data_IF_157564446410
#
_entry.id   IF_157564446410
#
_cell.length_a   1.000
_cell.length_b   1.000
_cell.length_c   1.000
_cell.angle_alpha   90.00
_cell.angle_beta   90.00
_cell.angle_gamma   90.00
#
_symmetry.space_group_name_H-M   'P 1'
#
loop_
_entity.id
_entity.type
_entity.pdbx_description
1 polymer ?
#
# COMPACT_ATOMS: atom_id res chain seq x y z
N UNK A 1 4.49 -6.51 -11.52
CA UNK A 1 5.36 -6.63 -12.34
C UNK A 1 5.88 -7.47 -13.33
N UNK A 2 5.63 -7.08 -14.26
CA UNK A 2 6.07 -7.79 -16.02
C UNK A 2 7.39 -8.69 -16.08
N UNK A 3 7.30 -10.23 -16.07
CA UNK A 3 8.65 -10.62 -16.14
C UNK A 3 8.85 -11.33 -17.31
N UNK A 4 8.24 -10.86 -18.80
CA UNK A 4 8.05 -11.28 -19.52
C UNK A 4 7.87 -12.94 -19.81
N UNK A 5 8.24 -13.95 -21.10
CA UNK A 5 7.71 -15.23 -21.08
C UNK A 5 8.48 -16.31 -20.22
N UNK A 6 9.43 -15.74 -19.02
CA UNK A 6 10.05 -16.72 -18.16
C UNK A 6 8.97 -16.02 -16.87
N UNK A 7 8.60 -17.55 -16.01
CA UNK A 7 8.47 -17.20 -14.59
C UNK A 7 9.43 -16.90 -14.16
N UNK A 8 9.18 -16.11 -13.03
CA UNK A 8 10.47 -15.95 -12.08
C UNK A 8 9.55 -16.55 -10.77
N UNK A 9 10.12 -17.56 -10.31
CA UNK A 9 9.56 -17.72 -8.87
C UNK A 9 9.69 -17.03 -7.77
N UNK A 10 8.83 -16.98 -6.92
CA UNK A 10 9.24 -15.64 -5.50
C UNK A 10 9.37 -16.42 -4.71
N UNK A 11 10.69 -16.49 -4.02
CA UNK A 11 11.40 -16.68 -2.45
C UNK A 11 11.19 -15.79 -1.16
N UNK A 12 10.43 -14.25 -2.04
CA UNK A 12 10.14 -13.51 -0.88
C UNK A 12 8.81 -12.94 -0.76
N UNK A 13 8.00 -14.08 -0.80
CA UNK A 13 6.96 -13.45 -0.33
C UNK A 13 5.82 -12.56 -1.57
N UNK A 14 6.52 -12.46 -2.61
CA UNK A 14 5.31 -12.55 -3.63
C UNK A 14 4.88 -13.50 -4.50
N UNK A 15 3.81 -13.75 -5.39
CA UNK A 15 3.33 -14.22 -6.29
C UNK A 15 3.85 -14.55 -7.98
N UNK A 16 4.20 -15.56 -7.68
CA UNK A 16 4.50 -15.70 -9.64
C UNK A 16 3.09 -16.22 -10.11
N UNK A 17 2.56 -15.36 -11.25
CA UNK A 17 1.48 -15.70 -12.05
C UNK A 17 1.34 -15.37 -13.18
N UNK A 18 0.28 -16.04 -14.28
CA UNK A 18 0.09 -15.33 -15.67
C UNK A 18 -0.27 -14.04 -15.93
N UNK A 19 -0.08 -13.34 -16.14
CA UNK A 19 0.39 -11.85 -16.21
C UNK A 19 -1.05 -12.07 -17.77
N UNK A 20 -0.88 -12.17 -18.78
CA UNK A 20 -2.07 -12.93 -19.77
C UNK A 20 -1.27 -13.93 -20.71
N UNK A 21 -1.67 -13.99 -21.72
CA UNK A 21 -2.01 -14.75 -23.09
C UNK A 21 -2.52 -14.06 -23.61
N UNK A 22 -2.08 -13.58 -25.20
CA UNK A 22 -2.89 -13.48 -26.50
C UNK A 22 -2.95 -14.19 -27.52
N UNK A 23 -3.92 -15.00 -27.65
CA UNK A 23 -4.35 -16.17 -28.97
C UNK A 23 -2.82 -17.17 -28.59
N UNK A 24 -2.31 -17.32 -29.53
CA UNK A 24 -1.43 -18.25 -29.91
C UNK A 24 0.45 -17.54 -29.20
N UNK A 25 -0.01 -16.38 -28.84
CA UNK A 25 1.61 -15.68 -28.66
C UNK A 25 2.10 -16.40 -27.18
N UNK A 26 3.55 -16.38 -27.10
CA UNK A 26 3.70 -16.75 -25.94
C UNK A 26 3.27 -15.83 -24.67
N UNK A 27 3.09 -16.87 -23.71
CA UNK A 27 2.46 -16.43 -22.18
C UNK A 27 3.26 -15.82 -21.60
N UNK A 28 2.98 -14.89 -21.24
CA UNK A 28 3.92 -13.44 -20.01
C UNK A 28 3.25 -13.62 -18.79
N UNK A 29 3.94 -13.45 -17.98
CA UNK A 29 4.24 -13.70 -16.43
C UNK A 29 4.60 -12.24 -16.05
N UNK A 30 3.81 -12.86 -14.88
CA UNK A 30 4.23 -11.26 -13.44
C UNK A 30 4.25 -12.15 -12.34
N UNK A 31 5.22 -10.77 -11.59
CA UNK A 31 5.06 -10.87 -10.27
C UNK A 31 3.87 -10.56 -9.52
N UNK A 32 3.69 -10.37 -8.84
CA UNK A 32 2.43 -10.06 -7.74
C UNK A 32 2.78 -9.63 -6.47
N UNK A 33 1.97 -8.34 -5.53
CA UNK A 33 2.78 -8.54 -4.22
C UNK A 33 0.96 -7.98 -3.88
N UNK A 34 0.40 -8.73 -2.75
CA UNK A 34 -1.43 -8.11 -2.61
C UNK A 34 -1.25 -7.62 -1.04
N UNK A 35 -1.76 -5.88 -1.49
CA UNK A 35 -1.54 -5.25 -0.10
C UNK A 35 -3.69 -5.66 0.04
N UNK A 36 -3.41 -6.23 1.37
CA UNK A 36 -5.15 -6.39 1.78
C UNK A 36 -5.74 -5.23 2.10
N UNK A 37 -5.56 -3.75 2.84
CA UNK A 37 -5.71 -2.86 3.73
C UNK A 37 -5.11 -1.52 3.26
N UNK A 38 -5.54 -1.38 2.03
CA UNK A 38 -5.79 0.28 0.96
C UNK A 38 -6.53 1.00 1.75
N UNK A 39 -7.52 1.42 0.85
CA UNK A 39 -9.00 2.27 1.02
C UNK A 39 -9.77 1.68 1.92
N UNK A 40 -9.80 0.80 2.62
CA UNK A 40 -10.09 0.34 3.69
C UNK A 40 -9.78 1.03 4.71
N UNK A 41 -8.18 1.36 5.03
CA UNK A 41 -7.92 2.20 5.78
C UNK A 41 -9.01 3.74 6.01
N UNK A 42 -8.95 4.43 4.64
CA UNK A 42 -10.05 5.76 4.89
C UNK A 42 -11.32 4.93 5.10
N UNK A 43 -11.76 4.11 4.73
CA UNK A 43 -12.90 3.47 5.51
C UNK A 43 -13.50 3.15 6.77
N UNK A 44 -12.23 3.04 7.11
CA UNK A 44 -12.45 2.47 8.64
C UNK A 44 -12.66 3.71 9.92
N UNK A 45 -11.44 4.64 8.99
CA UNK A 45 -11.46 6.36 10.00
C UNK A 45 -12.64 6.93 9.70
N UNK A 46 -13.58 6.36 9.17
CA UNK A 46 -14.90 7.02 8.65
C UNK A 46 -16.00 6.58 9.36
N UNK A 47 -16.00 4.78 9.11
CA UNK A 47 -17.24 4.51 9.93
C UNK A 47 -16.96 3.94 11.07
N UNK A 48 -15.89 3.31 11.80
CA UNK A 48 -15.28 3.08 13.16
C UNK A 48 -14.98 4.27 13.77
N UNK A 49 -13.94 4.84 13.34
CA UNK A 49 -13.59 5.88 14.53
C UNK A 49 -13.67 6.87 14.35
N UNK A 50 -14.98 7.69 13.50
CA UNK A 50 -15.50 8.60 13.25
C UNK A 50 -14.56 10.13 13.04
N UNK A 51 -13.74 9.75 12.49
CA UNK A 51 -12.51 11.03 12.19
C UNK A 51 -12.78 11.90 10.93
N UNK A 52 -13.37 11.21 10.22
CA UNK A 52 -13.90 12.17 9.07
C UNK A 52 -15.30 11.94 8.74
N UNK A 53 -15.62 12.34 7.80
CA UNK A 53 -17.44 12.18 7.40
C UNK A 53 -17.89 11.41 5.92
N UNK A 54 -16.72 12.13 5.58
CA UNK A 54 -16.41 11.10 3.74
C UNK A 54 -15.00 11.12 3.05
N UNK A 55 -14.84 10.05 2.45
CA UNK A 55 -13.26 9.32 2.15
C UNK A 55 -12.46 11.17 1.84
N UNK A 56 -13.46 11.60 1.24
CA UNK A 56 -12.04 12.55 0.50
C UNK A 56 -11.75 13.84 1.48
N UNK A 57 -12.39 13.81 3.36
CA UNK A 57 -12.07 14.86 3.76
C UNK A 57 -10.68 14.31 4.61
N UNK A 58 -10.41 12.94 4.39
CA UNK A 58 -8.59 12.52 4.39
C UNK A 58 -7.71 13.41 3.99
N UNK A 59 -7.75 13.98 3.08
CA UNK A 59 -6.93 14.42 2.06
C UNK A 59 -6.19 15.77 2.62
N UNK A 60 -7.32 16.85 2.53
CA UNK A 60 -7.52 17.85 4.15
C UNK A 60 -7.28 18.42 4.83
N UNK A 61 -7.34 16.97 6.27
CA UNK A 61 -6.84 16.73 7.62
C UNK A 61 -5.29 16.70 7.59
N UNK A 62 -4.42 15.06 6.43
CA UNK A 62 -3.34 14.97 6.48
C UNK A 62 -2.28 16.07 5.59
N UNK A 63 -3.28 17.24 4.76
CA UNK A 63 -2.41 18.13 4.81
C UNK A 63 -2.29 19.55 5.77
N UNK A 64 -3.08 18.95 6.74
CA UNK A 64 -2.93 20.30 7.87
C UNK A 64 -1.93 20.88 8.44
N UNK A 65 -1.10 19.13 8.37
CA UNK A 65 0.07 19.12 8.97
C UNK A 65 1.55 18.70 8.09
N UNK A 66 2.63 19.00 8.56
CA UNK A 66 3.83 18.78 7.49
C UNK A 66 4.69 17.22 7.30
N UNK A 67 3.92 16.41 8.35
CA UNK A 67 4.40 15.22 8.58
C UNK A 67 3.31 14.13 9.84
N UNK A 68 3.89 12.99 9.82
CA UNK A 68 2.98 12.05 11.06
C UNK A 68 3.49 12.43 12.09
N UNK A 69 3.73 13.23 12.33
CA UNK A 69 4.29 13.63 14.22
C UNK A 69 5.33 12.41 14.72
N UNK A 70 5.97 11.82 13.66
CA UNK A 70 6.05 10.63 14.52
C UNK A 70 5.35 9.24 14.67
N UNK A 71 4.09 9.21 14.35
CA UNK A 71 3.29 8.64 14.62
C UNK A 71 3.34 7.68 13.24
N UNK A 72 3.24 6.38 13.35
CA UNK A 72 2.77 5.31 12.04
C UNK A 72 1.58 4.48 12.29
N UNK A 73 1.41 4.05 11.21
CA UNK A 73 0.25 3.21 11.05
C UNK A 73 0.32 1.80 10.67
N UNK A 74 0.01 0.77 11.02
CA UNK A 74 0.31 -0.48 10.30
C UNK A 74 -0.97 -1.42 10.54
N UNK A 75 -1.99 -1.48 9.29
CA UNK A 75 -3.46 -1.26 8.96
C UNK A 75 -2.91 -2.91 8.80
N UNK A 76 -2.88 -3.46 9.66
CA UNK A 76 -2.88 -5.05 9.36
C UNK A 76 -4.28 -5.78 10.10
N UNK A 77 -5.74 -5.06 9.61
CA UNK A 77 -7.27 -5.41 10.18
C UNK A 77 -7.13 -7.20 10.46
N UNK A 78 -7.10 -8.16 8.92
CA UNK A 78 -6.80 -9.22 8.35
C UNK A 78 -5.57 -9.57 8.38
N UNK A 79 -4.40 -9.34 9.30
CA UNK A 79 -3.10 -9.48 8.91
C UNK A 79 -2.61 -9.05 7.41
N UNK A 80 -0.73 -8.85 7.26
CA UNK A 80 -0.32 -8.43 6.86
C UNK A 80 0.09 -9.70 5.43
N UNK A 81 -0.25 -9.13 4.57
CA UNK A 81 -0.27 -9.92 3.20
C UNK A 81 1.45 -9.59 2.54
N UNK A 82 1.66 -9.60 0.94
CA UNK A 82 2.89 -9.45 0.74
C UNK A 82 3.76 -8.51 1.41
N UNK A 83 5.05 -8.36 1.37
CA UNK A 83 5.67 -9.40 1.61
C UNK A 83 6.26 -10.12 2.82
N UNK A 84 4.98 -10.06 3.38
CA UNK A 84 4.81 -10.40 5.14
C UNK A 84 4.85 -11.86 4.95
N UNK A 85 3.00 -11.99 5.03
CA UNK A 85 2.13 -13.28 5.03
C UNK A 85 2.15 -13.18 6.25
N UNK A 86 1.84 -12.37 7.34
CA UNK A 86 1.45 -12.98 8.57
C UNK A 86 -0.01 -12.61 8.95
N UNK A 87 -0.81 -13.63 9.09
CA UNK A 87 -2.49 -13.72 9.17
C UNK A 87 -2.36 -13.68 10.99
N UNK A 88 -1.16 -13.63 11.56
CA UNK A 88 -1.38 -13.21 13.02
C UNK A 88 -1.71 -12.13 13.70
N UNK A 89 -0.72 -11.12 12.09
CA UNK A 89 -0.50 -9.45 12.30
C UNK A 89 -2.21 -8.89 12.44
N UNK A 90 -2.35 -7.56 13.56
CA UNK A 90 -2.79 -6.96 13.94
C UNK A 90 -3.02 -5.65 13.42
N UNK A 91 -3.31 -4.77 13.44
CA UNK A 91 -3.58 -3.49 13.41
C UNK A 91 -2.63 -2.27 14.48
N UNK A 92 -1.48 -1.63 14.02
CA UNK A 92 -1.35 -1.24 15.18
C UNK A 92 -0.64 0.48 14.94
N UNK A 93 -0.97 1.25 15.92
CA UNK A 93 -0.72 2.54 15.97
C UNK A 93 0.48 3.03 17.63
N UNK A 94 1.41 3.51 16.59
CA UNK A 94 2.99 3.58 17.61
C UNK A 94 3.27 4.56 17.20
N UNK A 95 4.24 5.55 18.13
CA UNK A 95 4.75 6.54 18.54
C UNK A 95 3.81 8.12 19.07
N UNK A 96 3.12 7.80 19.48
CA UNK A 96 1.76 8.61 20.02
C UNK A 96 2.83 9.20 21.40
N UNK A 97 2.45 10.55 20.88
CA UNK A 97 2.88 11.36 21.91
C UNK A 97 1.92 12.69 21.91
N UNK A 98 2.35 13.63 23.25
CA UNK A 98 1.13 14.78 23.27
C UNK A 98 1.16 15.34 22.62
N UNK A 99 1.89 15.39 21.45
CA UNK A 99 1.46 16.32 20.26
C UNK A 99 1.14 15.59 19.26
N UNK A 100 1.18 14.39 19.14
CA UNK A 100 0.21 13.81 17.79
C UNK A 100 -1.34 14.50 17.68
N UNK A 101 -2.11 14.66 16.85
CA UNK A 101 -2.99 15.34 16.63
C UNK A 101 -4.11 14.05 15.43
N UNK A 102 -5.57 14.38 15.21
CA UNK A 102 -5.96 13.51 14.50
C UNK A 102 -5.43 13.35 13.14
N UNK A 103 -5.00 15.53 12.59
CA UNK A 103 -4.49 15.39 11.19
C UNK A 103 -3.21 14.02 11.21
N UNK A 104 -1.97 14.41 11.87
CA UNK A 104 -1.23 13.29 11.99
C UNK A 104 -1.47 11.70 12.08
N UNK A 105 -2.55 11.80 12.46
CA UNK A 105 -2.96 9.93 12.75
C UNK A 105 -3.64 9.89 10.82
N UNK A 106 -4.34 10.97 10.13
CA UNK A 106 -4.85 10.81 9.19
C UNK A 106 -3.36 10.67 8.09
N UNK A 107 -2.45 11.72 8.12
CA UNK A 107 -1.51 11.67 7.20
C UNK A 107 -0.37 10.31 7.44
N UNK A 108 -0.29 9.77 9.14
CA UNK A 108 -0.16 8.72 9.18
C UNK A 108 -0.48 7.74 8.29
N UNK A 109 -1.68 7.39 8.03
CA UNK A 109 -2.60 6.35 7.48
C UNK A 109 -2.73 6.45 6.07
N UNK A 110 -2.13 7.76 5.35
CA UNK A 110 -2.11 7.64 4.13
C UNK A 110 -0.60 7.06 3.98
N UNK A 111 0.11 7.68 4.67
CA UNK A 111 1.51 7.41 4.47
C UNK A 111 1.78 5.95 4.60
N UNK A 112 1.15 4.90 5.62
CA UNK A 112 0.78 3.53 5.76
C UNK A 112 0.50 2.91 4.78
N UNK A 113 -0.14 3.42 3.94
CA UNK A 113 -0.99 2.99 2.26
C UNK A 113 0.86 2.72 1.29
N UNK A 114 1.33 3.69 1.29
CA UNK A 114 2.48 3.99 0.54
C UNK A 114 3.49 3.31 0.80
N UNK A 115 3.58 2.84 2.11
CA UNK A 115 4.43 1.94 2.66
C UNK A 115 4.45 0.84 2.40
N UNK A 116 3.45 0.01 2.22
CA UNK A 116 3.36 -1.39 1.77
C UNK A 116 3.48 -1.60 0.69
N UNK A 117 3.21 -0.36 -0.71
CA UNK A 117 3.28 -0.25 -1.58
C UNK A 117 4.77 -0.41 -2.12
N UNK A 118 5.36 0.39 -1.13
CA UNK A 118 6.98 0.55 -1.14
C UNK A 118 7.54 -0.98 -1.10
N UNK A 119 7.08 -1.45 0.00
CA UNK A 119 7.68 -2.31 1.02
C UNK A 119 7.52 -4.32 -0.73
N UNK A 120 6.32 -3.95 -1.06
CA UNK A 120 6.06 -4.88 -2.31
C UNK A 120 6.90 -4.89 -3.70
N UNK A 121 6.99 -3.47 -3.42
CA UNK A 121 7.85 -2.94 -5.05
C UNK A 121 9.07 -3.26 -4.81
N UNK A 122 9.97 -2.83 -4.00
CA UNK A 122 11.43 -3.19 -3.12
C UNK A 122 11.27 -4.83 -3.66
N UNK A 123 10.17 -5.98 -3.02
CA UNK A 123 10.21 -6.59 -3.22
C UNK A 123 10.38 -7.48 -5.06
N UNK A 124 10.29 -6.72 -5.48
CA UNK A 124 9.62 -7.26 -6.97
C UNK A 124 10.85 -6.72 -7.59
N UNK A 125 11.62 -5.31 -7.30
CA UNK A 125 13.09 -5.38 -8.04
C UNK A 125 13.97 -6.05 -7.74
N UNK A 126 14.08 -6.85 -6.48
CA UNK A 126 15.66 -7.75 -5.96
C UNK A 126 14.66 -8.59 -6.26
N UNK A 127 13.43 -9.04 -6.43
CA UNK A 127 13.73 -10.82 -7.24
C UNK A 127 13.71 -10.84 -8.49
N UNK A 128 13.26 -9.92 -9.40
CA UNK A 128 13.43 -9.66 -10.87
C UNK A 128 14.63 -9.06 -11.20
N UNK A 129 15.10 -8.52 -10.53
CA UNK A 129 16.53 -7.53 -11.20
C UNK A 129 16.52 -6.61 -12.06
N UNK A 130 14.71 -6.34 -12.28
CA UNK A 130 15.09 -4.66 -13.01
C UNK A 130 14.91 -3.72 -12.12
N UNK A 131 15.33 -2.65 -12.23
CA UNK A 131 14.73 -1.49 -11.67
C UNK A 131 13.20 -1.09 -12.00
N UNK A 132 12.41 -0.22 -11.78
CA UNK A 132 11.07 -0.04 -11.66
C UNK A 132 11.58 1.70 -12.21
N UNK A 133 10.89 1.53 -12.95
CA UNK A 133 10.93 3.48 -13.59
C UNK A 133 9.89 4.11 -13.96
N UNK A 134 8.69 3.44 -13.38
CA UNK A 134 7.61 3.84 -13.58
C UNK A 134 6.94 3.30 -12.71
N UNK A 135 5.81 3.63 -11.93
CA UNK A 135 4.86 2.77 -11.00
C UNK A 135 3.51 3.48 -11.41
N UNK A 136 2.48 2.97 -12.62
CA UNK A 136 1.20 2.99 -12.95
C UNK A 136 0.39 2.88 -11.93
N UNK A 137 -0.69 3.86 -11.68
CA UNK A 137 -1.88 3.07 -10.59
C UNK A 137 -2.95 3.58 -11.47
N UNK A 138 -3.97 3.22 -10.11
CA UNK A 138 -5.35 3.25 -10.44
C UNK A 138 -6.49 2.73 -9.39
N UNK A 139 -7.66 2.92 -9.92
CA UNK A 139 -8.55 2.49 -8.99
C UNK A 139 -8.97 4.19 -7.90
N UNK A 140 -9.82 3.78 -7.13
CA UNK A 140 -10.38 5.31 -5.88
C UNK A 140 -9.62 6.05 -5.42
N UNK A 141 -8.55 5.29 -4.83
CA UNK A 141 -7.57 6.37 -4.43
C UNK A 141 -6.52 7.22 -5.12
N UNK A 142 -6.13 7.01 -6.10
CA UNK A 142 -5.62 7.70 -6.74
C UNK A 142 -6.05 9.25 -6.90
N UNK A 143 -7.44 9.35 -6.37
CA UNK A 143 -8.28 11.06 -6.41
C UNK A 143 -7.36 11.90 -5.07
N UNK A 144 -6.47 11.04 -4.43
CA UNK A 144 -5.79 11.97 -3.20
C UNK A 144 -4.70 11.91 -3.74
N UNK A 145 -4.76 13.25 -4.26
CA UNK A 145 -3.18 13.88 -4.83
C UNK A 145 -2.08 13.46 -3.59
N UNK A 146 -2.20 14.13 -2.61
CA UNK A 146 -0.92 13.67 -1.53
C UNK A 146 -0.33 12.20 -1.44
N UNK A 147 -1.26 11.43 -1.22
CA UNK A 147 -0.70 10.53 -1.56
C UNK A 147 -0.35 9.96 -2.55
N UNK A 148 -0.67 10.10 -4.06
CA UNK A 148 -0.04 10.19 -5.20
C UNK A 148 1.20 10.56 -4.91
N UNK A 149 2.11 11.38 -4.65
CA UNK A 149 2.88 12.42 -4.39
C UNK A 149 4.09 12.13 -3.25
N UNK A 150 3.59 11.09 -1.76
CA UNK A 150 4.07 10.30 -1.27
C UNK A 150 4.50 9.18 -1.70
N UNK A 151 4.15 8.28 -3.00
CA UNK A 151 4.02 6.85 -3.33
C UNK A 151 5.76 6.83 -4.50
#
# INVERSE_FOLDING_TARGET
MNTGTKPIPSTKGLLTTVGYQLGTSPCVYALEGSVAVAGKVVQWLRDNMKMISKPSEIESLALAVPDNGGCYFVPAFSGLYAPYWRSDARGIICGLTGYVTREHLARASLEAVAFQVMDVVHAMQEEAGIELSSLRVDGGMIENNLLMQIQ
#
